data_IF_177621904318
#
_entry.id   IF_177621904318
#
_cell.length_a   1.000
_cell.length_b   1.000
_cell.length_c   1.000
_cell.angle_alpha   90.00
_cell.angle_beta   90.00
_cell.angle_gamma   90.00
#
_symmetry.space_group_name_H-M   'P 1'
#
loop_
_entity.id
_entity.type
_entity.pdbx_description
1 polymer ?
#
# COMPACT_ATOMS: atom_id res chain seq x y z
N UNK A 1 -7.53 17.62 -8.94
CA UNK A 1 -8.54 16.28 -9.32
C UNK A 1 -9.90 16.79 -9.42
N UNK A 2 -10.40 16.63 -10.13
CA UNK A 2 -12.31 16.89 -9.91
C UNK A 2 -13.19 16.02 -9.12
N UNK A 3 -12.68 14.71 -9.63
CA UNK A 3 -13.74 13.35 -9.28
C UNK A 3 -13.02 13.33 -7.58
N UNK A 4 -11.92 13.77 -7.31
CA UNK A 4 -11.45 13.86 -5.70
C UNK A 4 -11.86 15.03 -4.69
N UNK A 5 -11.62 16.08 -5.18
CA UNK A 5 -12.64 16.92 -4.72
C UNK A 5 -13.80 17.16 -4.44
N UNK A 6 -14.74 16.58 -5.91
CA UNK A 6 -16.14 16.17 -5.30
C UNK A 6 -16.32 15.37 -4.38
N UNK A 7 -15.68 14.50 -3.60
CA UNK A 7 -15.69 13.75 -2.60
C UNK A 7 -15.21 14.27 -1.06
N UNK A 8 -15.35 15.33 -1.59
CA UNK A 8 -14.29 16.38 -0.28
C UNK A 8 -12.81 16.06 0.02
N UNK A 9 -12.65 15.41 -1.14
CA UNK A 9 -10.71 14.87 -0.86
C UNK A 9 -9.89 16.61 -1.08
N UNK A 10 -9.21 17.00 -0.53
CA UNK A 10 -8.09 17.40 -0.54
C UNK A 10 -6.94 16.77 -1.52
N UNK A 11 -6.08 17.63 -2.34
CA UNK A 11 -5.48 16.58 -3.35
C UNK A 11 -4.54 18.13 -3.63
N UNK A 12 -3.51 17.76 -3.88
CA UNK A 12 -2.44 18.49 -4.67
C UNK A 12 -2.49 17.76 -5.92
N UNK A 13 -2.58 18.62 -7.12
CA UNK A 13 -2.07 18.05 -8.43
C UNK A 13 -0.55 18.31 -8.88
N UNK A 14 -0.17 17.19 -9.34
CA UNK A 14 1.44 17.15 -9.55
C UNK A 14 1.50 17.22 -11.14
N UNK A 15 2.64 17.37 -11.84
CA UNK A 15 2.79 16.99 -13.38
C UNK A 15 3.93 15.82 -13.34
N UNK A 16 3.18 14.86 -14.28
CA UNK A 16 4.00 13.54 -14.74
C UNK A 16 5.25 13.59 -14.95
N UNK A 17 6.11 15.12 -15.55
CA UNK A 17 6.86 15.10 -16.04
C UNK A 17 8.09 15.23 -14.69
N UNK A 18 7.72 16.03 -14.07
CA UNK A 18 8.28 16.88 -13.00
C UNK A 18 9.29 16.00 -12.10
N UNK A 19 10.81 16.80 -11.85
CA UNK A 19 11.71 16.38 -11.14
C UNK A 19 11.27 15.89 -9.49
N UNK A 20 10.45 17.16 -9.42
CA UNK A 20 10.04 17.35 -8.13
C UNK A 20 9.39 15.86 -7.49
N UNK A 21 8.46 15.08 -8.67
CA UNK A 21 7.77 14.23 -7.86
C UNK A 21 9.03 12.84 -8.11
N UNK A 22 9.70 12.99 -9.04
CA UNK A 22 10.81 11.75 -8.99
C UNK A 22 11.99 11.80 -7.67
N UNK A 23 11.99 13.47 -7.20
CA UNK A 23 13.02 13.82 -6.01
C UNK A 23 12.12 12.96 -4.65
N UNK A 24 10.80 13.48 -4.35
CA UNK A 24 9.72 12.93 -3.66
C UNK A 24 9.86 11.38 -3.38
N UNK A 25 9.53 10.80 -4.61
CA UNK A 25 9.62 9.35 -4.60
C UNK A 25 11.10 8.67 -3.98
N UNK A 26 11.97 9.34 -3.99
CA UNK A 26 13.36 8.71 -3.57
C UNK A 26 13.48 9.27 -2.32
N UNK A 27 12.84 10.04 -1.91
CA UNK A 27 13.28 10.88 -0.52
C UNK A 27 12.11 9.99 0.30
N UNK A 28 11.30 9.31 -0.36
CA UNK A 28 9.94 8.74 0.35
C UNK A 28 9.30 9.69 1.18
N UNK A 29 9.06 10.46 0.40
CA UNK A 29 8.33 11.78 1.48
C UNK A 29 6.64 11.59 1.30
N UNK A 30 6.41 10.20 0.42
CA UNK A 30 4.87 9.41 0.45
C UNK A 30 5.58 8.00 1.13
N UNK A 31 4.37 7.63 1.76
CA UNK A 31 4.22 5.98 2.37
C UNK A 31 3.71 5.33 1.50
N UNK A 32 3.03 5.54 0.02
CA UNK A 32 2.98 4.39 -0.56
C UNK A 32 2.27 5.07 -2.19
N UNK A 33 2.09 4.56 -2.92
CA UNK A 33 1.62 4.76 -4.39
C UNK A 33 0.79 4.16 -4.51
N UNK A 34 -0.73 4.53 -4.98
CA UNK A 34 -1.60 3.95 -5.72
C UNK A 34 -1.82 4.22 -6.85
N UNK A 35 -1.96 3.32 -7.55
CA UNK A 35 -1.60 3.16 -9.18
C UNK A 35 -3.24 2.48 -9.64
N UNK A 36 -4.27 2.70 -10.27
CA UNK A 36 -5.64 2.26 -11.03
C UNK A 36 -4.96 1.94 -12.20
N UNK A 37 -4.53 0.98 -12.83
CA UNK A 37 -4.02 0.98 -14.75
C UNK A 37 -5.45 1.21 -14.99
N UNK A 38 -5.28 2.20 -16.24
CA UNK A 38 -6.39 2.57 -16.91
C UNK A 38 -6.16 1.42 -18.28
N UNK A 39 -7.44 0.82 -18.62
CA UNK A 39 -7.35 0.49 -19.54
C UNK A 39 -7.24 0.92 -20.85
N UNK A 40 -6.20 1.03 -21.98
CA UNK A 40 -6.35 1.43 -23.07
C UNK A 40 -6.00 3.09 -23.11
N UNK A 41 -5.68 3.43 -21.85
CA UNK A 41 -5.22 4.93 -22.63
C UNK A 41 -3.63 5.22 -22.55
N UNK A 42 -3.31 6.25 -23.18
CA UNK A 42 -1.75 6.76 -23.36
C UNK A 42 -1.03 6.90 -22.04
N UNK A 43 -1.75 7.26 -21.25
CA UNK A 43 -1.34 7.45 -19.63
C UNK A 43 -0.68 6.26 -18.70
N UNK A 44 -0.81 5.00 -19.90
CA UNK A 44 0.21 3.93 -19.11
C UNK A 44 1.88 4.18 -18.81
N UNK A 45 2.48 5.34 -19.50
CA UNK A 45 3.81 5.42 -19.06
C UNK A 45 3.87 6.37 -18.22
N UNK A 46 3.02 7.09 -17.81
CA UNK A 46 3.60 7.56 -16.55
C UNK A 46 3.24 6.49 -15.40
N UNK A 47 2.21 5.76 -15.51
CA UNK A 47 1.66 4.65 -14.34
C UNK A 47 2.45 3.81 -14.22
N UNK A 48 3.86 3.32 -15.50
CA UNK A 48 5.06 2.49 -15.48
C UNK A 48 5.88 2.76 -15.29
N UNK A 49 6.74 4.30 -15.19
CA UNK A 49 7.02 4.85 -14.71
C UNK A 49 7.16 5.40 -12.89
N UNK A 50 6.09 5.63 -12.57
CA UNK A 50 5.68 5.56 -10.92
C UNK A 50 6.19 4.02 -10.45
N UNK A 51 5.37 3.14 -11.01
CA UNK A 51 5.49 1.68 -10.72
C UNK A 51 6.93 1.01 -10.21
N UNK A 52 7.65 1.44 -11.39
CA UNK A 52 9.31 1.28 -11.70
C UNK A 52 9.88 2.00 -10.19
N UNK A 53 9.84 3.47 -10.28
CA UNK A 53 10.63 4.37 -9.85
C UNK A 53 9.91 3.71 -8.40
N UNK A 54 8.73 3.55 -8.38
CA UNK A 54 8.40 3.02 -6.37
C UNK A 54 8.90 1.38 -6.03
N UNK A 55 9.23 0.81 -7.34
CA UNK A 55 10.20 -0.56 -6.75
C UNK A 55 11.37 -0.31 -6.77
N UNK A 56 12.10 0.35 -7.09
CA UNK A 56 13.77 0.81 -7.30
C UNK A 56 13.40 1.26 -5.91
N UNK A 57 12.55 2.33 -5.49
CA UNK A 57 13.21 3.22 -4.29
C UNK A 57 12.43 2.18 -3.02
N UNK A 58 11.59 0.80 -3.11
CA UNK A 58 11.26 0.69 -2.09
C UNK A 58 9.90 1.52 -1.48
N UNK A 59 9.11 2.13 -1.81
CA UNK A 59 8.35 2.59 -1.73
C UNK A 59 6.98 1.76 -2.29
N UNK A 60 6.12 0.93 -1.22
CA UNK A 60 4.60 0.66 -1.40
C UNK A 60 4.50 0.77 -2.48
N UNK A 61 3.84 0.19 -3.27
CA UNK A 61 2.64 0.90 -4.57
C UNK A 61 2.20 -0.45 -4.72
N UNK A 62 0.69 -0.31 -4.93
CA UNK A 62 -0.60 -0.87 -4.80
C UNK A 62 -1.03 -0.75 -6.52
N UNK A 63 -1.39 -1.96 -6.83
CA UNK A 63 -1.72 -1.64 -8.28
C UNK A 63 -3.63 -2.14 -8.36
N UNK A 64 -4.14 -2.66 -7.23
CA UNK A 64 -5.47 -2.66 -6.82
C UNK A 64 -6.49 -2.48 -5.83
N UNK A 65 -7.22 -2.06 -5.85
CA UNK A 65 -8.05 -1.19 -5.14
C UNK A 65 -8.68 -2.32 -3.84
N UNK A 66 -8.42 -3.12 -4.10
CA UNK A 66 -8.74 -4.57 -3.41
C UNK A 66 -8.11 -4.61 -2.33
N UNK A 67 -6.28 -4.80 -2.61
CA UNK A 67 -5.03 -4.47 -2.37
C UNK A 67 -5.02 -3.00 -1.14
N UNK A 68 -5.34 -2.50 -1.31
CA UNK A 68 -5.38 -1.13 -1.16
C UNK A 68 -6.40 -1.21 0.13
N UNK A 69 -7.69 -1.44 0.02
CA UNK A 69 -8.43 -1.71 0.54
C UNK A 69 -8.70 -2.91 1.85
N UNK A 70 -6.99 -3.68 1.93
CA UNK A 70 -7.10 -4.93 2.25
C UNK A 70 -6.16 -3.86 3.60
N UNK A 71 -4.93 -3.48 3.16
CA UNK A 71 -4.01 -2.80 3.77
C UNK A 71 -4.72 -1.74 4.63
N UNK A 72 -5.68 -1.26 4.42
CA UNK A 72 -6.29 0.00 5.29
C UNK A 72 -6.84 -1.04 6.55
N UNK A 73 -8.03 -1.80 6.48
CA UNK A 73 -8.20 -2.43 7.42
C UNK A 73 -6.72 -3.17 8.22
N UNK A 74 -5.54 -3.36 8.12
CA UNK A 74 -5.08 -4.16 8.36
C UNK A 74 -4.37 -2.44 9.32
N UNK A 75 -4.28 -1.69 8.86
CA UNK A 75 -4.03 -0.51 9.76
C UNK A 75 -4.51 -0.26 10.32
N UNK A 76 -6.16 -0.03 10.61
CA UNK A 76 -7.08 0.36 11.12
C UNK A 76 -7.37 -0.73 12.85
N UNK A 77 -6.66 -2.01 12.34
CA UNK A 77 -6.65 -3.52 13.52
C UNK A 77 -5.27 -2.97 14.18
N UNK A 78 -3.97 -2.73 13.42
CA UNK A 78 -2.93 -2.21 14.15
C UNK A 78 -2.83 -1.18 15.10
N UNK A 79 -3.90 0.08 14.83
CA UNK A 79 -4.07 1.07 15.36
C UNK A 79 -4.92 0.87 16.89
N UNK A 80 -6.14 0.08 16.65
CA UNK A 80 -6.83 -0.53 17.85
C UNK A 80 -5.44 -1.24 18.68
N UNK A 81 -4.99 -2.02 18.38
CA UNK A 81 -4.19 -2.80 19.10
C UNK A 81 -2.72 -2.68 19.09
N UNK A 82 -2.46 -1.46 20.56
CA UNK A 82 -0.74 -0.54 20.25
C UNK A 82 -0.42 -1.89 21.09
N UNK A 83 0.71 -2.48 20.66
CA UNK A 83 1.50 -3.79 21.69
C UNK A 83 1.81 -4.51 20.49
N UNK A 84 1.03 -4.52 18.96
CA UNK A 84 0.67 -5.87 18.53
C UNK A 84 2.64 -5.80 18.09
N UNK A 85 3.33 -7.16 18.27
CA UNK A 85 4.46 -7.17 17.51
C UNK A 85 4.71 -7.88 16.76
N UNK A 86 5.79 -7.75 15.79
CA UNK A 86 5.83 -8.18 14.72
C UNK A 86 6.31 -9.97 15.17
N UNK A 87 5.41 -10.85 14.64
CA UNK A 87 6.14 -12.49 14.66
C UNK A 87 6.83 -12.87 13.07
N UNK A 88 7.91 -13.60 13.27
CA UNK A 88 8.49 -14.60 12.54
C UNK A 88 7.87 -15.39 12.19
N UNK A 89 7.69 -15.79 10.48
CA UNK A 89 7.18 -17.32 10.23
C UNK A 89 6.73 -18.28 11.32
N UNK A 90 7.98 -18.34 11.45
CA UNK A 90 8.15 -20.07 12.60
C UNK A 90 7.55 -19.90 13.53
N UNK A 91 7.26 -18.81 14.45
CA UNK A 91 6.36 -18.19 15.44
C UNK A 91 5.18 -17.80 15.43
N UNK A 92 4.83 -17.74 13.90
CA UNK A 92 3.37 -17.62 13.60
C UNK A 92 2.72 -18.94 13.59
N UNK A 93 3.77 -19.81 12.78
CA UNK A 93 3.43 -21.80 12.31
C UNK A 93 3.26 -22.53 13.58
N UNK A 94 4.50 -21.99 15.03
CA UNK A 94 4.12 -22.62 15.93
C UNK A 94 3.02 -22.24 16.69
N UNK A 95 2.45 -21.48 16.79
CA UNK A 95 1.35 -20.62 17.78
C UNK A 95 0.50 -21.38 17.21
N UNK A 96 0.28 -21.71 15.44
CA UNK A 96 -0.84 -22.27 15.06
C UNK A 96 -1.01 -23.51 15.19
N UNK A 97 0.31 -24.32 15.34
CA UNK A 97 -0.02 -25.90 15.68
C UNK A 97 -0.22 -26.28 17.03
N UNK A 98 0.29 -25.41 17.98
CA UNK A 98 -0.37 -25.50 19.15
C UNK A 98 -1.53 -25.31 19.73
N UNK A 99 -2.37 -23.87 18.98
CA UNK A 99 -3.76 -23.67 19.17
C UNK A 99 -5.09 -24.85 18.44
N UNK A 100 -4.12 -25.34 17.37
CA UNK A 100 -4.71 -26.69 17.03
C UNK A 100 -4.86 -28.16 17.63
N UNK A 101 -3.84 -28.17 18.27
CA UNK A 101 -3.14 -29.63 19.41
C UNK A 101 -4.22 -29.28 20.37
N UNK A 102 -4.52 -27.98 20.88
CA UNK A 102 -5.36 -27.63 22.13
C UNK A 102 -6.78 -27.97 21.84
N UNK A 103 -7.07 -27.53 20.61
CA UNK A 103 -8.63 -27.87 20.21
C UNK A 103 -9.05 -29.28 19.97
N UNK A 104 -8.51 -29.92 19.39
CA UNK A 104 -8.29 -31.55 19.20
C UNK A 104 -8.22 -32.23 20.61
N UNK A 105 -7.94 -31.72 21.46
CA UNK A 105 -8.53 -32.50 22.75
C UNK A 105 -9.32 -32.57 23.56
N UNK A 106 -10.76 -32.02 22.89
CA UNK A 106 -12.02 -31.45 23.47
C UNK A 106 -13.63 -31.89 22.49
#
# INVERSE_FOLDING_TARGET
>A
CKALALCGIEADEVDEASEALRDAIRKKEFAFILSTPAKGLPNERTGYLLRRLAAEHRVPCFTSMDTAKAVIRALHELKKSPGAENMTLQEYLGKAKAFASVNCQA
#
